data_IF_433806246816
#
_entry.id   IF_433806246816
#
_cell.length_a   1.000
_cell.length_b   1.000
_cell.length_c   1.000
_cell.angle_alpha   90.00
_cell.angle_beta   90.00
_cell.angle_gamma   90.00
#
_symmetry.space_group_name_H-M   'P 1'
#
loop_
_entity.id
_entity.type
_entity.pdbx_description
1 polymer ?
#
# COMPACT_ATOMS: atom_id res chain seq x y z
N UNK A 1 26.95 15.61 -38.28
CA UNK A 1 26.37 14.18 -37.17
C UNK A 1 26.27 13.24 -38.15
N UNK A 2 26.51 12.40 -38.48
CA UNK A 2 25.80 10.83 -39.39
C UNK A 2 24.14 10.71 -38.54
N UNK A 3 23.50 9.80 -39.22
CA UNK A 3 22.21 9.37 -39.08
C UNK A 3 22.54 8.45 -38.15
N UNK A 4 23.46 7.63 -38.11
CA UNK A 4 23.84 6.94 -36.83
C UNK A 4 24.33 7.09 -35.84
N UNK A 5 24.84 8.48 -35.71
CA UNK A 5 25.27 9.27 -34.17
C UNK A 5 24.42 9.44 -34.13
N UNK A 6 23.02 10.25 -34.41
CA UNK A 6 21.91 10.85 -34.02
C UNK A 6 21.11 9.47 -33.46
N UNK A 7 20.94 8.53 -33.38
CA UNK A 7 20.17 7.15 -33.24
C UNK A 7 21.25 6.67 -32.20
N UNK A 8 21.62 6.68 -31.98
CA UNK A 8 22.67 6.20 -31.06
C UNK A 8 22.85 7.28 -29.92
N UNK A 9 22.99 8.31 -29.68
CA UNK A 9 22.39 9.29 -29.02
C UNK A 9 20.97 9.48 -28.59
N UNK A 10 20.37 8.99 -29.10
CA UNK A 10 18.69 8.99 -28.81
C UNK A 10 18.67 8.10 -27.94
N UNK A 11 19.34 6.75 -27.95
CA UNK A 11 18.75 5.60 -27.30
C UNK A 11 19.58 6.19 -26.06
N UNK A 12 20.54 6.15 -26.21
CA UNK A 12 21.78 6.53 -24.33
C UNK A 12 20.88 7.83 -24.16
N UNK A 13 20.59 8.70 -24.39
CA UNK A 13 20.35 9.94 -23.98
C UNK A 13 18.58 10.51 -23.48
N UNK A 14 17.61 9.63 -24.40
CA UNK A 14 16.75 9.52 -24.22
C UNK A 14 15.93 8.48 -23.04
N UNK A 15 16.46 7.29 -23.26
CA UNK A 15 16.21 5.98 -22.59
C UNK A 15 16.65 6.07 -21.14
N UNK A 16 17.88 6.30 -20.66
CA UNK A 16 17.97 5.77 -19.61
C UNK A 16 17.50 7.10 -17.82
N UNK A 17 16.98 8.22 -18.46
CA UNK A 17 16.80 9.37 -17.39
C UNK A 17 15.73 8.90 -16.53
N UNK A 18 14.64 8.18 -17.00
CA UNK A 18 13.71 7.92 -16.49
C UNK A 18 13.25 6.40 -16.12
N UNK A 19 14.13 5.75 -16.76
CA UNK A 19 14.10 4.12 -16.42
C UNK A 19 14.84 4.37 -15.44
N UNK A 20 16.13 4.90 -14.83
CA UNK A 20 16.90 5.34 -13.88
C UNK A 20 15.93 6.06 -12.72
N UNK A 21 14.96 6.75 -12.46
CA UNK A 21 14.04 6.92 -11.69
C UNK A 21 13.32 5.33 -11.15
N UNK A 22 12.88 4.53 -12.22
CA UNK A 22 12.61 3.32 -11.70
C UNK A 22 13.58 2.48 -10.73
N UNK A 23 14.88 2.35 -11.04
CA UNK A 23 15.91 1.57 -10.61
C UNK A 23 16.30 2.28 -9.05
N UNK A 24 16.25 3.79 -9.37
CA UNK A 24 16.48 4.82 -7.29
C UNK A 24 14.90 4.37 -6.57
N UNK A 25 13.89 4.05 -7.26
CA UNK A 25 12.89 3.86 -6.12
C UNK A 25 13.19 2.42 -5.78
N UNK A 26 13.71 1.30 -6.73
CA UNK A 26 14.01 -0.01 -5.98
C UNK A 26 15.47 -0.22 -5.64
N UNK A 27 16.06 1.10 -4.86
CA UNK A 27 17.75 0.70 -5.19
C UNK A 27 17.79 -0.55 -4.24
N UNK A 28 17.27 -0.70 -3.11
CA UNK A 28 17.75 -1.89 -2.05
C UNK A 28 17.07 -3.32 -2.19
N UNK A 29 16.19 -2.86 -3.19
CA UNK A 29 14.85 -4.17 -3.60
C UNK A 29 15.81 -4.97 -4.92
N UNK A 30 16.95 -4.92 -5.13
CA UNK A 30 17.70 -5.46 -6.45
C UNK A 30 17.64 -7.15 -6.16
N UNK A 31 17.76 -8.30 -6.96
CA UNK A 31 17.52 -9.30 -6.92
C UNK A 31 19.35 -10.01 -7.36
N UNK A 32 20.11 -9.05 -7.65
CA UNK A 32 21.49 -8.70 -7.99
C UNK A 32 22.28 -7.96 -7.57
N UNK A 33 23.35 -7.92 -7.92
CA UNK A 33 24.24 -6.78 -7.38
C UNK A 33 24.27 -5.64 -8.54
N UNK A 34 24.40 -4.34 -8.27
CA UNK A 34 23.86 -3.80 -8.78
C UNK A 34 24.97 -3.52 -10.63
N UNK A 35 26.57 -4.12 -10.15
CA UNK A 35 27.22 -4.41 -11.70
C UNK A 35 26.85 -5.23 -12.48
N UNK A 36 25.88 -5.92 -12.06
CA UNK A 36 25.29 -7.06 -13.14
C UNK A 36 23.98 -6.48 -13.80
N UNK A 37 23.15 -5.75 -12.41
CA UNK A 37 22.02 -5.02 -13.37
C UNK A 37 21.92 -3.76 -14.51
N UNK A 38 23.28 -3.16 -14.05
CA UNK A 38 23.84 -1.88 -15.21
C UNK A 38 24.03 -2.78 -16.26
N UNK A 39 25.17 -3.68 -15.89
CA UNK A 39 24.98 -4.64 -17.34
C UNK A 39 24.10 -5.28 -18.15
N UNK A 40 23.07 -5.92 -17.47
CA UNK A 40 22.22 -6.13 -18.12
C UNK A 40 21.10 -5.03 -18.61
N UNK A 41 21.03 -4.49 -18.20
CA UNK A 41 20.38 -2.76 -18.41
C UNK A 41 21.42 -1.93 -19.79
N UNK A 42 22.46 -2.11 -20.02
CA UNK A 42 23.05 -1.78 -20.82
C UNK A 42 22.72 -2.79 -21.57
N UNK A 43 22.49 -4.16 -21.91
CA UNK A 43 22.80 -4.74 -22.86
C UNK A 43 21.09 -4.83 -23.73
N UNK A 44 20.08 -4.50 -22.63
CA UNK A 44 18.61 -4.12 -23.29
C UNK A 44 18.69 -2.88 -23.68
N UNK A 45 19.64 -1.55 -23.82
CA UNK A 45 19.98 -0.42 -24.60
C UNK A 45 20.55 -0.88 -25.98
N UNK A 46 21.20 -1.71 -25.73
CA UNK A 46 22.42 -2.54 -27.11
C UNK A 46 21.18 -3.15 -27.99
N UNK A 47 20.81 -3.69 -27.69
CA UNK A 47 19.70 -4.48 -28.25
C UNK A 47 18.66 -3.30 -28.96
N UNK A 48 17.99 -2.41 -28.01
CA UNK A 48 17.47 -1.30 -28.73
C UNK A 48 18.13 -0.48 -29.35
N UNK A 49 19.19 -0.70 -29.63
CA UNK A 49 20.10 0.50 -30.14
C UNK A 49 20.05 -0.76 -31.92
N UNK A 50 20.34 -1.91 -31.80
CA UNK A 50 20.57 -2.65 -32.75
C UNK A 50 19.13 -2.82 -33.65
N UNK A 51 17.94 -2.89 -32.92
CA UNK A 51 16.60 -2.85 -33.42
C UNK A 51 16.15 -1.41 -34.67
N UNK A 52 17.14 -0.03 -33.70
CA UNK A 52 16.87 0.69 -34.29
C UNK A 52 17.95 1.45 -35.66
N UNK A 53 18.78 0.30 -35.31
CA UNK A 53 19.91 0.48 -36.78
C UNK A 53 19.47 -0.60 -38.07
N UNK A 54 18.40 -1.50 -37.74
CA UNK A 54 18.09 -2.32 -38.61
C UNK A 54 16.53 -2.28 -39.17
N UNK A 55 15.56 -1.40 -38.42
CA UNK A 55 14.47 -1.21 -38.69
C UNK A 55 13.97 0.49 -39.51
N UNK A 56 13.71 0.56 -40.78
CA UNK A 56 13.23 1.91 -41.09
C UNK A 56 12.71 2.32 -40.76
N UNK A 57 11.85 2.22 -39.41
CA UNK A 57 10.67 2.83 -38.68
C UNK A 57 11.23 4.51 -38.02
N UNK A 58 10.82 5.25 -37.58
CA UNK A 58 10.79 6.15 -36.53
C UNK A 58 11.56 5.60 -35.43
N UNK A 59 12.74 6.68 -34.97
CA UNK A 59 12.96 6.79 -33.68
C UNK A 59 12.45 6.40 -31.94
N UNK A 60 11.13 6.87 -32.36
CA UNK A 60 10.57 7.41 -31.39
C UNK A 60 9.51 5.99 -31.34
N UNK A 61 9.17 5.18 -32.87
CA UNK A 61 8.93 4.16 -32.61
C UNK A 61 8.58 2.87 -32.32
N UNK A 62 10.35 3.11 -32.92
CA UNK A 62 11.14 1.97 -32.25
C UNK A 62 11.59 1.95 -30.54
N UNK A 63 11.95 3.05 -30.00
CA UNK A 63 11.84 3.55 -28.70
C UNK A 63 10.77 2.92 -27.95
N UNK A 64 9.30 3.17 -28.28
CA UNK A 64 7.73 2.74 -28.15
C UNK A 64 7.82 1.11 -28.04
N UNK A 65 7.95 0.30 -29.32
CA UNK A 65 8.00 -1.07 -29.41
C UNK A 65 8.67 -1.51 -28.45
N UNK A 66 9.98 -1.06 -28.00
CA UNK A 66 11.48 -2.05 -27.16
C UNK A 66 10.88 -1.48 -25.52
N UNK A 67 9.97 -0.72 -25.54
CA UNK A 67 9.81 -0.22 -24.39
C UNK A 67 8.83 -1.65 -23.04
N UNK A 68 8.32 -2.53 -23.95
CA UNK A 68 7.95 -3.87 -22.93
C UNK A 68 9.14 -4.50 -22.47
N UNK A 69 10.20 -4.74 -23.65
CA UNK A 69 11.31 -5.15 -23.22
C UNK A 69 12.13 -4.76 -21.42
N UNK A 70 12.05 -3.53 -21.94
CA UNK A 70 12.66 -2.87 -20.79
C UNK A 70 11.60 -2.95 -19.36
N UNK A 71 11.01 -2.90 -19.51
CA UNK A 71 9.52 -3.14 -18.23
C UNK A 71 9.40 -4.84 -17.82
N UNK A 72 10.18 -5.74 -18.91
CA UNK A 72 9.97 -7.13 -18.56
C UNK A 72 11.36 -7.01 -17.44
N UNK A 73 12.67 -6.51 -18.26
CA UNK A 73 13.50 -6.74 -17.75
C UNK A 73 13.81 -6.01 -16.24
N UNK A 74 13.05 -4.80 -16.00
CA UNK A 74 12.85 -4.61 -14.81
C UNK A 74 12.06 -5.35 -14.08
N UNK A 75 11.54 -5.93 -14.38
CA UNK A 75 10.44 -7.54 -13.49
C UNK A 75 10.93 -8.13 -13.09
N UNK A 76 12.11 -8.42 -13.85
CA UNK A 76 13.14 -10.24 -13.89
C UNK A 76 14.13 -9.23 -12.51
N UNK A 77 14.54 -8.05 -12.62
CA UNK A 77 15.36 -7.75 -12.05
C UNK A 77 15.10 -7.26 -10.72
N UNK A 78 14.11 -6.56 -10.32
CA UNK A 78 13.08 -6.08 -9.19
C UNK A 78 12.83 -7.15 -8.29
N UNK A 79 13.13 -7.42 -7.04
CA UNK A 79 12.77 -8.37 -5.66
C UNK A 79 11.33 -7.71 -5.06
N UNK A 80 10.45 -7.71 -5.76
CA UNK A 80 9.43 -7.26 -5.73
C UNK A 80 7.91 -7.38 -6.18
N UNK A 81 6.43 -7.15 -5.67
CA UNK A 81 5.41 -7.45 -6.41
C UNK A 81 5.73 -6.35 -7.70
N UNK A 82 4.91 -7.61 -8.75
CA UNK A 82 6.03 -7.11 -10.01
C UNK A 82 4.25 -6.02 -10.22
N UNK A 83 3.24 -6.02 -9.53
CA UNK A 83 2.28 -4.58 -9.80
C UNK A 83 2.94 -3.38 -9.39
N UNK A 84 3.46 -3.42 -8.54
CA UNK A 84 4.37 -2.38 -7.57
C UNK A 84 5.28 -2.31 -8.76
N UNK A 85 6.02 -2.73 -9.70
CA UNK A 85 6.75 -2.26 -10.61
C UNK A 85 6.30 -1.98 -11.88
N UNK A 86 5.47 -1.89 -12.10
CA UNK A 86 4.64 -1.72 -13.50
C UNK A 86 4.23 -0.65 -13.02
N UNK A 87 3.30 -0.47 -11.52
CA UNK A 87 2.62 1.14 -11.55
C UNK A 87 3.97 1.81 -11.68
N UNK A 88 4.74 1.61 -11.07
CA UNK A 88 6.14 3.28 -11.10
C UNK A 88 6.47 3.40 -12.41
N UNK A 89 6.89 2.02 -13.18
CA UNK A 89 7.15 1.95 -14.28
C UNK A 89 6.14 3.11 -15.51
N UNK A 90 4.96 2.72 -14.89
CA UNK A 90 3.95 3.64 -16.29
C UNK A 90 3.47 4.68 -15.68
N UNK A 91 3.92 5.00 -13.97
CA UNK A 91 3.46 6.53 -13.55
C UNK A 91 4.72 7.45 -14.25
N UNK A 92 5.87 6.78 -14.48
CA UNK A 92 7.13 7.33 -14.77
C UNK A 92 6.59 7.83 -16.79
N UNK A 93 6.33 6.92 -17.22
CA UNK A 93 5.78 7.07 -18.64
C UNK A 93 5.13 8.54 -19.08
N UNK A 94 3.90 8.87 -18.95
CA UNK A 94 3.56 10.03 -19.48
C UNK A 94 4.49 11.63 -19.60
N UNK A 95 5.49 11.16 -18.39
CA UNK A 95 6.55 11.93 -18.09
C UNK A 95 7.49 12.02 -19.75
N UNK A 96 8.00 10.93 -20.06
CA UNK A 96 8.64 10.65 -20.97
C UNK A 96 7.88 10.70 -22.42
N UNK A 97 6.64 11.02 -22.43
CA UNK A 97 5.92 10.98 -23.90
C UNK A 97 6.09 12.66 -24.02
N UNK A 98 5.44 13.36 -22.69
CA UNK A 98 5.33 15.05 -22.72
C UNK A 98 6.49 15.71 -23.22
N UNK A 99 7.85 14.91 -22.53
CA UNK A 99 9.08 15.22 -22.62
C UNK A 99 9.07 15.18 -24.30
N UNK A 100 8.83 13.95 -25.04
CA UNK A 100 8.94 14.15 -26.75
C UNK A 100 8.17 14.54 -27.17
N UNK A 101 7.13 14.99 -27.06
CA UNK A 101 6.01 15.57 -27.89
C UNK A 101 6.97 17.25 -27.76
N UNK A 102 6.94 17.57 -26.75
CA UNK A 102 7.78 18.96 -26.32
C UNK A 102 9.18 19.15 -27.51
N UNK A 103 9.79 17.99 -27.21
CA UNK A 103 10.92 17.60 -28.69
C UNK A 103 10.39 17.68 -29.91
N UNK A 104 9.30 16.77 -30.49
CA UNK A 104 8.95 17.64 -31.55
C UNK A 104 8.31 18.85 -32.24
N UNK A 105 7.23 18.95 -30.92
CA UNK A 105 7.26 20.61 -31.16
C UNK A 105 8.18 21.54 -31.46
N UNK A 106 9.57 21.36 -30.77
CA UNK A 106 10.03 22.24 -30.76
C UNK A 106 10.99 22.21 -32.00
N UNK A 107 11.01 21.30 -32.79
CA UNK A 107 11.80 20.57 -34.04
C UNK A 107 10.49 20.76 -34.84
N UNK A 108 9.63 21.21 -34.60
CA UNK A 108 8.30 21.83 -36.13
C UNK A 108 8.78 22.97 -36.15
N UNK A 109 8.43 24.03 -34.86
CA UNK A 109 8.46 24.95 -35.17
C UNK A 109 10.38 26.12 -35.46
N UNK A 110 10.98 25.25 -34.41
CA UNK A 110 12.70 26.23 -34.52
C UNK A 110 14.31 25.18 -35.23
N UNK A 111 13.62 23.84 -35.78
CA UNK A 111 14.09 22.78 -36.43
C UNK A 111 15.01 23.03 -37.68
N UNK A 112 14.90 24.70 -38.34
CA UNK A 112 15.45 24.93 -39.92
C UNK A 112 17.05 24.48 -39.06
N UNK A 113 17.52 23.65 -39.79
CA UNK A 113 19.05 23.22 -40.28
C UNK A 113 19.52 22.49 -38.98
N UNK A 114 18.98 21.73 -38.69
CA UNK A 114 19.18 20.56 -37.38
C UNK A 114 18.86 19.79 -37.46
N UNK A 115 19.60 18.36 -38.02
CA UNK A 115 19.25 16.88 -38.35
C UNK A 115 18.17 16.69 -36.99
N UNK A 116 17.20 15.79 -37.81
CA UNK A 116 16.20 15.19 -37.02
C UNK A 116 16.46 14.80 -36.08
N UNK A 117 15.06 14.62 -34.86
CA UNK A 117 15.63 14.01 -33.00
C UNK A 117 16.69 15.16 -32.25
N UNK A 118 17.06 16.04 -32.88
CA UNK A 118 18.78 16.65 -31.74
C UNK A 118 17.75 17.14 -30.82
N UNK A 119 16.63 17.85 -30.92
CA UNK A 119 15.88 18.49 -30.48
C UNK A 119 15.32 17.72 -28.95
N UNK A 120 14.94 16.09 -29.49
CA UNK A 120 14.36 15.53 -28.24
C UNK A 120 15.42 14.95 -27.36
N UNK A 121 17.07 14.54 -28.43
CA UNK A 121 17.75 14.54 -27.14
C UNK A 121 18.00 15.92 -25.98
N UNK A 122 18.11 17.03 -26.24
CA UNK A 122 18.48 17.83 -25.45
C UNK A 122 17.40 17.96 -24.72
N UNK A 123 16.47 18.22 -24.80
CA UNK A 123 15.06 18.37 -24.30
C UNK A 123 14.47 17.28 -23.41
N UNK A 124 14.77 16.36 -23.41
CA UNK A 124 14.34 15.22 -22.81
C UNK A 124 15.23 15.10 -21.62
N UNK A 125 16.18 15.45 -21.56
CA UNK A 125 17.34 15.19 -20.24
C UNK A 125 16.95 16.65 -19.75
N UNK A 126 16.77 17.35 -20.18
CA UNK A 126 16.39 18.88 -19.80
C UNK A 126 15.20 19.12 -18.71
N UNK A 127 14.28 18.79 -19.68
CA UNK A 127 12.96 18.22 -18.86
C UNK A 127 12.93 17.44 -17.67
N UNK A 128 13.56 16.12 -17.78
CA UNK A 128 14.39 15.42 -16.85
C UNK A 128 14.75 16.27 -15.42
N UNK A 129 15.46 16.80 -16.08
CA UNK A 129 17.02 17.57 -14.35
C UNK A 129 15.63 18.64 -13.88
N UNK A 130 14.37 19.05 -14.92
CA UNK A 130 13.47 20.18 -14.27
C UNK A 130 12.74 19.54 -13.41
N UNK A 131 11.99 18.34 -13.93
CA UNK A 131 11.02 17.55 -12.93
C UNK A 131 11.50 16.77 -11.69
N UNK A 132 12.79 16.40 -11.67
CA UNK A 132 13.27 15.60 -11.11
C UNK A 132 13.57 16.38 -9.71
N UNK A 133 13.26 17.56 -9.33
CA UNK A 133 13.36 17.76 -7.84
C UNK A 133 11.44 17.53 -7.72
N UNK A 134 10.90 17.88 -8.14
CA UNK A 134 9.26 17.52 -8.11
C UNK A 134 9.38 15.75 -7.38
N UNK A 135 9.67 15.21 -8.94
CA UNK A 135 9.56 13.71 -8.80
C UNK A 135 10.12 12.85 -7.40
N UNK A 136 11.11 13.49 -6.69
CA UNK A 136 11.61 13.11 -6.00
C UNK A 136 11.02 13.25 -4.96
N UNK A 137 10.70 14.97 -4.80
CA UNK A 137 9.63 15.04 -3.76
C UNK A 137 8.24 14.30 -3.90
N UNK A 138 7.65 13.86 -4.96
CA UNK A 138 6.59 13.08 -5.16
C UNK A 138 6.91 11.27 -4.56
N UNK A 139 8.08 11.08 -5.19
CA UNK A 139 8.45 9.59 -4.79
C UNK A 139 8.78 9.91 -3.27
N UNK A 140 9.31 10.31 -2.28
CA UNK A 140 9.60 10.88 -0.92
C UNK A 140 8.02 10.62 -0.20
N UNK A 141 7.27 11.82 -0.70
CA UNK A 141 6.29 11.96 0.24
C UNK A 141 4.87 11.48 -0.34
N UNK A 142 4.88 10.81 -1.40
CA UNK A 142 3.53 10.06 -1.55
C UNK A 142 3.52 8.70 -2.22
N UNK A 143 4.80 8.16 -2.66
CA UNK A 143 4.98 7.14 -3.18
C UNK A 143 5.65 5.77 -1.88
N UNK A 144 6.62 6.78 -0.95
CA UNK A 144 7.04 5.52 -0.10
C UNK A 144 6.35 5.39 0.73
N UNK A 145 5.69 6.20 1.36
CA UNK A 145 4.20 5.87 2.21
C UNK A 145 3.20 4.88 1.60
N UNK A 146 2.93 5.24 0.34
CA UNK A 146 1.95 4.33 -0.50
C UNK A 146 3.11 3.06 -0.82
N UNK A 147 3.69 2.68 -0.55
CA UNK A 147 4.95 1.51 -1.16
C UNK A 147 4.53 0.25 0.65
N UNK A 148 4.76 1.09 1.52
CA UNK A 148 4.48 0.11 2.59
C UNK A 148 3.15 -0.15 2.84
N UNK A 149 2.05 0.16 2.19
CA UNK A 149 0.91 -0.49 2.48
C UNK A 149 0.69 -1.69 1.17
N UNK A 150 0.29 -2.82 2.06
CA UNK A 150 0.84 -4.30 1.28
C UNK A 150 -0.81 -4.61 0.57
N UNK A 151 -1.66 -3.79 0.16
CA UNK A 151 -2.88 -4.00 -0.56
C UNK A 151 -2.55 -4.46 -2.39
N UNK A 152 -2.74 -5.29 -2.55
CA UNK A 152 -2.63 -6.11 -4.16
C UNK A 152 -4.18 -5.63 -4.67
N UNK A 153 -5.13 -5.00 -3.99
CA UNK A 153 -6.26 -4.53 -4.88
C UNK A 153 -5.86 -2.93 -5.06
N UNK A 154 -5.44 -2.64 -4.39
CA UNK A 154 -5.47 -1.21 -4.19
C UNK A 154 -3.87 -1.20 -5.98
N UNK A 155 -3.04 -1.71 -5.69
CA UNK A 155 -1.99 -1.53 -6.82
C UNK A 155 -2.27 -2.38 -8.13
N UNK A 156 -3.33 -3.04 -7.99
CA UNK A 156 -4.05 -3.71 -9.09
C UNK A 156 -5.37 -2.68 -9.92
N UNK A 157 -5.69 -1.97 -9.13
CA UNK A 157 -6.69 -0.63 -9.59
C UNK A 157 -6.09 0.50 -10.61
N UNK A 158 -4.55 0.86 -9.36
CA UNK A 158 -3.50 2.00 -9.62
C UNK A 158 -2.93 1.49 -11.00
N UNK A 159 -2.30 0.07 -11.42
CA UNK A 159 -1.17 -0.17 -12.83
C UNK A 159 -2.71 -0.02 -13.65
N UNK A 160 -4.12 -0.92 -13.54
CA UNK A 160 -4.88 -0.75 -14.83
C UNK A 160 -5.26 0.57 -14.94
N UNK A 161 -5.49 1.84 -13.57
CA UNK A 161 -5.63 2.90 -14.33
C UNK A 161 -4.91 3.64 -15.10
N UNK A 162 -3.45 3.24 -14.85
CA UNK A 162 -2.00 3.71 -15.60
C UNK A 162 -2.29 3.32 -17.06
N UNK A 163 -2.48 2.00 -16.86
CA UNK A 163 -2.35 1.01 -18.59
C UNK A 163 -3.62 1.67 -19.63
N UNK A 164 -5.26 2.17 -18.76
CA UNK A 164 -5.76 2.63 -19.59
C UNK A 164 -5.25 4.30 -20.03
N UNK A 165 -4.77 4.87 -19.27
CA UNK A 165 -4.33 6.61 -19.29
C UNK A 165 -3.07 5.98 -20.56
N UNK A 166 -2.48 5.32 -20.31
CA UNK A 166 -0.85 5.33 -21.36
C UNK A 166 -1.20 4.80 -22.78
N UNK A 167 -2.94 3.66 -22.88
CA UNK A 167 -2.80 3.09 -23.96
C UNK A 167 -3.86 4.38 -24.41
N UNK A 168 -4.83 4.95 -24.03
CA UNK A 168 -5.44 6.23 -24.53
C UNK A 168 -4.38 7.01 -25.09
N UNK A 169 -3.23 7.78 -24.51
CA UNK A 169 -2.27 8.47 -24.75
C UNK A 169 -1.18 8.22 -26.29
N UNK A 170 -0.97 6.60 -25.91
CA UNK A 170 -0.23 5.73 -27.57
C UNK A 170 -1.44 5.57 -28.64
N UNK A 171 -2.62 6.00 -28.05
CA UNK A 171 -3.38 5.61 -29.43
C UNK A 171 -3.76 6.69 -29.76
N UNK A 172 -3.90 7.84 -29.16
CA UNK A 172 -4.04 9.17 -29.79
C UNK A 172 -3.09 9.27 -30.29
N UNK A 173 -1.95 9.37 -30.64
CA UNK A 173 -0.47 9.52 -31.13
C UNK A 173 0.65 9.22 -30.48
N UNK A 174 1.09 7.49 -31.42
CA UNK A 174 2.11 6.83 -31.29
C UNK A 174 3.37 6.98 -31.72
N UNK A 175 3.83 7.65 -32.60
CA UNK A 175 5.28 7.80 -33.24
C UNK A 175 5.65 9.28 -31.78
N UNK A 176 4.36 10.03 -31.33
CA UNK A 176 4.87 11.39 -31.13
C UNK A 176 4.96 12.42 -32.09
N UNK A 177 4.32 12.44 -33.15
CA UNK A 177 4.66 13.40 -34.29
C UNK A 177 3.85 14.41 -34.31
N UNK A 178 2.89 14.59 -33.41
CA UNK A 178 1.51 15.75 -33.70
C UNK A 178 1.93 16.76 -32.78
N UNK A 179 1.67 17.48 -33.38
CA UNK A 179 1.98 19.24 -33.05
C UNK A 179 0.61 19.62 -32.56
N UNK A 180 -0.59 19.27 -32.30
CA UNK A 180 -1.82 19.61 -32.37
C UNK A 180 -1.90 20.56 -30.85
N UNK A 181 -2.30 21.49 -30.31
CA UNK A 181 -2.31 21.67 -29.07
C UNK A 181 -3.04 21.26 -28.10
N UNK A 182 -4.54 20.18 -28.56
CA UNK A 182 -4.93 19.30 -27.94
C UNK A 182 -4.23 18.30 -27.27
N UNK A 183 -3.46 17.87 -28.14
CA UNK A 183 -2.43 16.10 -27.95
C UNK A 183 -1.94 16.94 -26.76
N UNK A 184 -0.62 17.78 -26.81
CA UNK A 184 -0.18 18.53 -25.88
C UNK A 184 -0.68 18.93 -24.55
N UNK A 185 -2.07 19.37 -25.05
CA UNK A 185 -2.71 19.82 -23.32
C UNK A 185 -2.90 18.11 -22.58
N UNK A 186 -3.55 17.68 -23.29
CA UNK A 186 -3.81 15.96 -22.75
C UNK A 186 -2.34 15.49 -22.08
N UNK A 187 -1.76 15.58 -22.96
CA UNK A 187 -0.25 14.75 -22.25
C UNK A 187 0.23 15.46 -21.09
N UNK A 188 -0.46 16.96 -20.86
CA UNK A 188 0.12 17.92 -19.98
C UNK A 188 -0.75 17.34 -18.75
N UNK A 189 -1.87 16.88 -18.82
CA UNK A 189 -3.21 16.57 -17.96
C UNK A 189 -2.42 15.41 -17.45
N UNK A 190 -2.21 14.26 -17.98
CA UNK A 190 -1.84 12.85 -17.79
C UNK A 190 -1.19 12.61 -16.46
N UNK A 191 0.27 13.26 -16.40
CA UNK A 191 0.99 13.17 -15.41
C UNK A 191 0.41 14.19 -14.56
N UNK A 192 -0.62 15.36 -14.39
CA UNK A 192 -1.20 15.91 -13.33
C UNK A 192 -1.48 14.68 -12.85
N UNK A 193 -2.89 14.11 -13.96
CA UNK A 193 -3.92 13.42 -13.05
C UNK A 193 -3.33 12.11 -12.35
N UNK A 194 -2.49 11.27 -12.61
CA UNK A 194 -1.89 10.82 -11.86
C UNK A 194 -1.18 10.97 -10.29
N UNK A 195 -0.81 11.81 -10.49
CA UNK A 195 0.13 13.11 -9.14
C UNK A 195 -1.22 12.84 -8.35
N UNK A 196 -2.41 13.95 -8.83
CA UNK A 196 -3.75 13.49 -7.81
C UNK A 196 -4.23 12.18 -7.52
N UNK A 197 -4.22 11.21 -8.89
CA UNK A 197 -4.82 9.89 -8.16
C UNK A 197 -3.88 9.22 -6.90
N UNK A 198 -2.59 9.46 -6.79
CA UNK A 198 -1.53 9.22 -5.77
C UNK A 198 -2.18 10.01 -4.62
N UNK A 199 -2.41 11.21 -4.75
CA UNK A 199 -2.65 11.59 -3.96
C UNK A 199 -3.89 11.41 -2.77
N UNK A 200 -5.33 10.90 -3.81
CA UNK A 200 -6.00 10.56 -3.47
C UNK A 200 -5.95 9.53 -2.34
N UNK A 201 -5.45 8.65 -3.63
CA UNK A 201 -5.14 7.27 -2.63
C UNK A 201 -4.71 6.76 -1.36
N UNK A 202 -3.53 7.91 -1.43
CA UNK A 202 -2.66 7.81 0.03
C UNK A 202 -3.62 8.52 0.99
N UNK A 203 -4.46 9.26 0.98
CA UNK A 203 -5.65 10.05 1.74
C UNK A 203 -6.55 9.06 1.82
N UNK A 204 -7.54 8.44 1.17
CA UNK A 204 -8.10 7.09 1.22
C UNK A 204 -7.43 6.12 2.14
N UNK A 205 -6.14 5.53 1.74
CA UNK A 205 -5.80 4.34 2.90
C UNK A 205 -5.16 5.12 4.20
N UNK A 206 -4.83 6.76 4.40
CA UNK A 206 -5.21 6.96 5.58
C UNK A 206 -6.58 6.74 6.29
N UNK A 207 -7.34 7.31 5.30
CA UNK A 207 -8.67 7.30 6.20
C UNK A 207 -9.22 5.69 6.39
N UNK A 208 -9.22 5.07 5.60
CA UNK A 208 -9.53 3.63 6.16
C UNK A 208 -8.61 2.86 7.21
N UNK A 209 -7.40 3.21 7.37
CA UNK A 209 -6.16 2.73 8.61
C UNK A 209 -6.87 3.41 10.05
N UNK A 210 -7.17 4.56 9.80
CA UNK A 210 -7.88 5.44 10.88
C UNK A 210 -8.61 5.15 11.26
N UNK A 211 -9.78 4.53 10.40
CA UNK A 211 -11.45 3.97 10.73
C UNK A 211 -11.01 2.43 11.06
N UNK A 212 -9.85 2.03 10.87
CA UNK A 212 -9.61 0.73 11.58
C UNK A 212 -9.75 0.27 12.60
N UNK A 213 -8.52 1.44 12.80
CA UNK A 213 -7.75 1.45 14.22
C UNK A 213 -9.11 2.15 15.29
N UNK A 214 -10.13 2.88 14.69
CA UNK A 214 -11.39 4.01 15.60
C UNK A 214 -12.01 2.70 16.26
N UNK A 215 -12.52 1.11 14.72
CA UNK A 215 -13.18 0.16 15.18
C UNK A 215 -12.55 -0.87 15.75
N UNK A 216 -11.32 -1.04 15.69
CA UNK A 216 -10.31 -2.06 16.34
C UNK A 216 -10.54 -1.33 18.30
N UNK A 217 -10.69 -0.02 18.24
CA UNK A 217 -10.28 0.41 19.94
C UNK A 217 -11.82 0.50 20.33
N UNK A 218 -12.93 0.64 19.58
CA UNK A 218 -14.09 0.11 20.06
C UNK A 218 -14.83 -1.17 20.22
N UNK A 219 -14.30 -1.81 19.61
CA UNK A 219 -14.33 -3.57 20.04
C UNK A 219 -13.75 -4.11 20.81
N UNK A 220 -12.23 -3.34 21.54
CA UNK A 220 -11.70 -3.31 22.43
C UNK A 220 -12.78 -3.05 23.85
N UNK A 221 -13.23 -1.24 23.99
CA UNK A 221 -13.90 -1.04 24.72
C UNK A 221 -14.69 -2.11 25.03
N UNK A 222 -15.62 -2.77 24.36
CA UNK A 222 -16.64 -3.44 24.66
C UNK A 222 -16.40 -5.05 24.75
N UNK A 223 -15.12 -5.40 24.78
CA UNK A 223 -14.89 -6.45 25.13
C UNK A 223 -14.32 -5.97 27.10
N UNK A 224 -13.82 -4.67 27.54
CA UNK A 224 -13.92 -4.89 28.66
C UNK A 224 -15.03 -4.08 29.10
N UNK A 225 -15.70 -3.80 29.02
CA UNK A 225 -17.01 -3.86 29.75
C UNK A 225 -18.17 -4.95 29.42
N UNK A 226 -17.81 -6.03 28.59
CA UNK A 226 -18.57 -7.06 29.21
C UNK A 226 -17.60 -7.77 29.92
N UNK A 227 -16.34 -7.66 29.86
CA UNK A 227 -15.83 -8.68 31.44
C UNK A 227 -15.81 -8.14 32.67
N UNK A 228 -16.24 -6.66 32.74
CA UNK A 228 -16.51 -5.93 33.58
C UNK A 228 -17.85 -6.17 34.19
N UNK A 229 -19.02 -6.12 33.30
CA UNK A 229 -20.41 -6.40 33.59
C UNK A 229 -20.41 -7.99 34.31
N UNK A 230 -19.57 -8.98 33.49
CA UNK A 230 -19.54 -10.35 33.97
C UNK A 230 -18.78 -10.81 35.64
N UNK A 231 -17.75 -9.76 35.82
CA UNK A 231 -17.61 -9.65 37.26
C UNK A 231 -18.48 -8.78 38.20
N UNK A 232 -18.92 -8.07 37.73
CA UNK A 232 -19.98 -6.98 38.57
C UNK A 232 -20.61 -8.24 39.07
N UNK A 233 -21.43 -9.14 38.09
CA UNK A 233 -22.59 -10.26 37.85
C UNK A 233 -21.77 -11.34 39.41
N UNK A 234 -21.07 -11.96 38.60
CA UNK A 234 -20.12 -12.66 39.88
C UNK A 234 -20.35 -12.02 41.35
N UNK A 235 -19.93 -11.15 41.60
CA UNK A 235 -19.93 -10.18 42.41
C UNK A 235 -21.22 -10.10 43.64
N UNK A 236 -21.69 -9.78 42.50
CA UNK A 236 -23.67 -9.92 42.97
C UNK A 236 -24.00 -11.09 43.55
N UNK A 237 -23.41 -12.67 42.92
CA UNK A 237 -23.71 -13.56 43.07
C UNK A 237 -23.15 -13.90 44.59
N UNK A 238 -21.98 -13.60 44.89
CA UNK A 238 -20.96 -14.18 45.75
C UNK A 238 -21.67 -13.10 46.96
N UNK A 239 -22.07 -11.84 47.12
CA UNK A 239 -22.79 -11.15 48.04
C UNK A 239 -24.29 -11.73 48.14
N UNK A 240 -25.21 -12.27 47.09
CA UNK A 240 -26.19 -12.48 47.28
C UNK A 240 -26.38 -13.83 48.28
N UNK A 241 -25.28 -14.93 47.56
CA UNK A 241 -24.92 -16.45 48.73
C UNK A 241 -24.42 -15.94 50.27
N UNK A 242 -23.83 -14.99 50.67
CA UNK A 242 -23.15 -14.08 52.01
C UNK A 242 -24.41 -14.07 52.32
N UNK A 243 -25.00 -13.06 51.84
CA UNK A 243 -25.93 -12.75 52.44
C UNK A 243 -27.23 -13.47 53.01
N UNK A 244 -26.93 -14.66 52.59
CA UNK A 244 -28.72 -15.94 52.71
C UNK A 244 -27.66 -16.73 53.86
N UNK A 245 -26.19 -17.21 53.81
CA UNK A 245 -25.67 -17.84 55.06
C UNK A 245 -26.14 -16.96 55.97
N UNK A 246 -25.40 -15.36 56.04
CA UNK A 246 -25.59 -15.10 56.91
C UNK A 246 -27.29 -15.01 57.99
N UNK A 247 -27.94 -14.65 57.03
CA UNK A 247 -29.72 -14.82 56.93
C UNK A 247 -29.51 -16.40 58.24
N UNK A 248 -29.55 -17.49 57.76
CA UNK A 248 -29.74 -18.93 57.92
C UNK A 248 -29.10 -18.94 59.26
N UNK A 249 -27.52 -18.15 59.74
CA UNK A 249 -26.55 -18.65 60.86
C UNK A 249 -27.51 -17.58 62.01
N UNK A 250 -27.50 -16.38 61.35
CA UNK A 250 -28.42 -16.23 62.57
C UNK A 250 -30.11 -16.57 62.97
N UNK A 251 -30.43 -17.12 62.05
CA UNK A 251 -32.16 -17.80 62.28
C UNK A 251 -31.47 -19.09 63.01
N UNK A 252 -30.54 -19.95 62.96
CA UNK A 252 -30.26 -20.94 64.04
C UNK A 252 -29.33 -20.39 65.24
N UNK A 253 -28.67 -19.00 65.70
CA UNK A 253 -28.40 -18.94 66.47
C UNK A 253 -29.94 -18.11 67.62
N UNK A 254 -31.01 -17.63 66.95
CA UNK A 254 -31.91 -17.59 67.34
C UNK A 254 -32.74 -18.32 67.55
N UNK A 255 -33.05 -19.49 67.29
CA UNK A 255 -33.65 -21.06 67.56
C UNK A 255 -33.08 -21.28 68.53
N UNK A 256 -31.47 -21.72 68.39
CA UNK A 256 -30.71 -22.25 69.86
C UNK A 256 -31.10 -21.54 70.81
N UNK A 257 -31.09 -20.57 70.55
CA UNK A 257 -31.09 -19.20 71.89
C UNK A 257 -32.34 -19.02 72.24
N UNK A 258 -33.29 -19.55 71.78
CA UNK A 258 -34.90 -19.63 72.13
C UNK A 258 -35.51 -20.98 73.23
N UNK A 259 -34.76 -22.05 72.15
CA UNK A 259 -34.62 -23.99 72.76
C UNK A 259 -34.04 -24.09 74.15
N UNK A 260 -32.96 -23.03 74.38
CA UNK A 260 -32.24 -22.91 75.48
C UNK A 260 -32.94 -22.39 76.27
N UNK A 261 -33.42 -21.09 75.98
CA UNK A 261 -34.50 -20.19 77.26
C UNK A 261 -35.59 -20.95 77.88
N UNK A 262 -36.24 -22.01 77.41
CA UNK A 262 -36.98 -22.47 77.46
C UNK A 262 -36.57 -23.87 78.39
N UNK A 263 -35.86 -23.88 78.75
CA UNK A 263 -35.41 -25.46 78.99
C UNK A 263 -35.14 -26.57 78.89
N UNK A 264 -35.72 -26.43 77.59
CA UNK A 264 -35.93 -27.66 77.05
C UNK A 264 -34.81 -28.64 76.48
N UNK A 265 -33.89 -29.13 77.18
CA UNK A 265 -32.60 -29.64 77.22
C UNK A 265 -32.75 -31.23 75.74
N UNK A 266 -33.86 -31.88 76.04
CA UNK A 266 -34.26 -32.73 75.09
C UNK A 266 -33.87 -32.12 73.71
N UNK A 267 -34.40 -30.90 73.30
CA UNK A 267 -34.83 -30.60 71.96
C UNK A 267 -33.86 -29.79 71.74
N UNK A 268 -33.09 -28.82 72.39
CA UNK A 268 -32.27 -28.40 72.07
C UNK A 268 -30.96 -29.45 71.80
N UNK A 269 -30.64 -30.41 72.04
CA UNK A 269 -29.74 -31.74 71.75
C UNK A 269 -30.07 -32.51 70.26
N UNK A 270 -31.94 -32.54 70.45
CA UNK A 270 -31.88 -33.20 68.76
C UNK A 270 -31.75 -31.66 67.78
N UNK A 271 -31.88 -31.31 68.17
CA UNK A 271 -31.86 -29.56 67.03
C UNK A 271 -30.35 -29.91 66.61
N UNK A 272 -29.10 -29.97 67.95
CA UNK A 272 -27.94 -29.71 67.24
C UNK A 272 -27.29 -31.13 66.65
N UNK A 273 -27.66 -32.16 67.03
CA UNK A 273 -27.34 -33.16 65.87
C UNK A 273 -28.07 -32.90 64.93
N UNK A 274 -29.27 -32.63 64.35
CA UNK A 274 -29.60 -32.92 63.02
C UNK A 274 -29.25 -31.35 62.01
N UNK A 275 -29.04 -30.55 63.17
CA UNK A 275 -28.03 -29.17 62.52
C UNK A 275 -26.89 -29.73 62.10
N UNK A 276 -26.04 -30.47 63.44
CA UNK A 276 -24.69 -30.62 62.77
C UNK A 276 -24.62 -32.00 61.29
N UNK A 277 -25.80 -32.94 61.32
CA UNK A 277 -25.93 -34.33 60.46
C UNK A 277 -26.15 -33.50 58.88
N UNK A 278 -26.89 -31.82 58.48
CA UNK A 278 -27.31 -31.18 57.64
C UNK A 278 -25.82 -30.14 56.89
N UNK A 279 -24.97 -30.57 58.29
CA UNK A 279 -23.77 -29.58 57.58
C UNK A 279 -22.76 -30.80 57.48
N UNK A 280 -22.66 -31.66 57.98
CA UNK A 280 -21.67 -33.13 57.44
C UNK A 280 -22.07 -33.82 56.03
N UNK A 281 -23.17 -33.35 55.54
CA UNK A 281 -24.27 -33.84 54.25
C UNK A 281 -23.46 -32.83 53.20
N UNK A 282 -23.85 -31.19 53.71
CA UNK A 282 -23.71 -30.43 52.74
C UNK A 282 -21.50 -30.36 52.42
N UNK A 283 -21.07 -30.69 53.82
CA UNK A 283 -19.27 -30.82 53.26
C UNK A 283 -19.06 -31.95 52.22
N UNK A 284 -19.87 -32.91 52.33
CA UNK A 284 -19.91 -34.60 51.41
C UNK A 284 -20.04 -34.17 50.22
N UNK A 285 -21.16 -33.09 49.57
CA UNK A 285 -21.63 -32.90 48.48
C UNK A 285 -20.56 -32.01 47.87
N UNK A 286 -20.41 -30.53 48.60
CA UNK A 286 -19.22 -29.66 47.96
C UNK A 286 -17.82 -30.51 47.58
N UNK A 287 -17.73 -31.54 48.05
CA UNK A 287 -16.15 -32.48 47.51
C UNK A 287 -16.43 -33.29 46.48
N UNK A 288 -17.53 -33.28 45.88
CA UNK A 288 -17.31 -34.69 44.98
C UNK A 288 -17.66 -33.63 42.90
#
# INVERSE_FOLDING_TARGET
>A
MTDAEIRLLYTLVCAPPFDLLVFYVFHDQLRFARIYVVCGYMLVLALTQATQMSLPLDMSLVALLCRPLALFYMLLVIRDQPLRVISIALLVYPLLMLAGTLGTMTEHFFGAGLPPGLWKCLLIPMMFLLVLPAALHTIRHLLMPMLSVDDRRLWLYLSGYEVILVALAVAADPANTSVQPTILAARLLLPLALVQYLRVSTLLTRYAEEGNALHQQQLHEQMIRTSEEARYHTMLDLWRSSRRMRHDLRHHMTMIAQLAHEESRERLAAYLDDLAEQFAEQKSEERK
#
